data_IF_511038376557
#
_entry.id   IF_511038376557
#
_cell.length_a   1.000
_cell.length_b   1.000
_cell.length_c   1.000
_cell.angle_alpha   90.00
_cell.angle_beta   90.00
_cell.angle_gamma   90.00
#
_symmetry.space_group_name_H-M   'P 1'
#
loop_
_entity.id
_entity.type
_entity.pdbx_description
1 polymer ?
#
# COMPACT_ATOMS: atom_id res chain seq x y z
N UNK A 1 11.90 -1.97 22.25
CA UNK A 1 12.64 -3.17 21.88
C UNK A 1 12.22 -2.97 20.34
N UNK A 2 12.83 -2.66 19.32
CA UNK A 2 13.39 -2.46 18.29
C UNK A 2 12.43 -3.61 17.31
N UNK A 3 11.23 -3.74 16.73
CA UNK A 3 10.62 -5.23 16.04
C UNK A 3 11.14 -4.90 15.68
N UNK A 4 11.93 -6.30 14.66
CA UNK A 4 12.83 -6.78 13.55
C UNK A 4 11.28 -6.78 12.49
N UNK A 5 12.26 -6.74 10.59
CA UNK A 5 11.45 -6.76 9.86
C UNK A 5 10.72 -8.37 9.82
N UNK A 6 11.49 -9.20 10.25
CA UNK A 6 10.70 -10.51 10.41
C UNK A 6 9.80 -10.56 11.01
N UNK A 7 9.11 -9.86 12.48
CA UNK A 7 8.14 -9.22 13.30
C UNK A 7 7.03 -8.67 12.37
N UNK A 8 7.63 -7.78 12.19
CA UNK A 8 6.95 -6.87 11.19
C UNK A 8 5.98 -7.48 10.29
N UNK A 9 6.78 -8.54 9.29
CA UNK A 9 6.50 -9.07 7.79
C UNK A 9 5.19 -10.49 8.81
N UNK A 10 5.41 -10.64 10.21
CA UNK A 10 4.53 -11.34 10.50
C UNK A 10 3.44 -11.64 10.74
N UNK A 11 3.45 -9.74 11.23
CA UNK A 11 2.19 -8.81 12.38
C UNK A 11 1.36 -8.72 10.54
N UNK A 12 2.41 -7.98 9.82
CA UNK A 12 1.49 -7.79 8.35
C UNK A 12 0.84 -8.50 7.78
N UNK A 13 1.51 -9.49 7.68
CA UNK A 13 1.00 -11.15 6.79
C UNK A 13 -0.54 -11.93 7.73
N UNK A 14 -0.54 -11.42 9.02
CA UNK A 14 -1.96 -12.09 9.56
C UNK A 14 -2.68 -10.96 9.26
N UNK A 15 -2.50 -9.83 9.45
CA UNK A 15 -3.37 -8.60 8.86
C UNK A 15 -3.77 -8.44 7.53
N UNK A 16 -3.20 -9.11 6.42
CA UNK A 16 -3.64 -9.15 5.43
C UNK A 16 -4.33 -10.35 5.28
N UNK A 17 -4.04 -11.35 5.16
CA UNK A 17 -4.76 -12.83 5.87
C UNK A 17 -6.04 -12.70 6.09
N UNK A 18 -6.07 -11.98 7.33
CA UNK A 18 -7.68 -11.53 8.00
C UNK A 18 -8.17 -10.50 7.01
N UNK A 19 -7.75 -9.55 6.70
CA UNK A 19 -8.58 -8.05 5.92
C UNK A 19 -8.88 -9.04 4.67
N UNK A 20 -8.01 -9.85 3.44
CA UNK A 20 -8.50 -10.21 2.54
C UNK A 20 -8.69 -11.89 2.13
N UNK A 21 -8.98 -12.28 3.31
CA UNK A 21 -9.08 -13.64 3.50
C UNK A 21 -8.52 -14.39 2.71
N UNK A 22 -7.02 -13.93 2.63
CA UNK A 22 -6.08 -15.39 1.66
C UNK A 22 -5.47 -16.50 2.81
N UNK A 23 -4.89 -16.92 2.01
CA UNK A 23 -3.88 -17.73 2.55
C UNK A 23 -2.80 -17.15 2.71
N UNK A 24 -2.06 -18.04 4.37
CA UNK A 24 -0.83 -16.76 4.36
C UNK A 24 0.55 -17.17 3.73
N UNK A 25 0.05 -18.46 3.07
CA UNK A 25 1.33 -19.02 1.62
C UNK A 25 1.45 -18.02 0.54
N UNK A 26 0.24 -17.71 0.43
CA UNK A 26 -0.17 -16.54 -1.05
C UNK A 26 0.69 -14.88 -0.42
N UNK A 27 0.56 -14.96 1.18
CA UNK A 27 1.33 -13.35 0.92
C UNK A 27 2.59 -13.83 1.46
N UNK A 28 2.99 -13.09 0.49
CA UNK A 28 4.62 -13.53 0.10
C UNK A 28 5.11 -11.88 -0.01
N UNK A 29 6.34 -11.68 0.43
CA UNK A 29 6.99 -10.29 0.41
C UNK A 29 6.67 -9.15 -1.58
N UNK A 30 6.92 -10.02 -2.33
CA UNK A 30 6.67 -9.73 -3.58
C UNK A 30 5.47 -9.81 -4.03
N UNK A 31 4.23 -10.48 -3.29
CA UNK A 31 2.76 -10.68 -3.46
C UNK A 31 2.59 -9.02 -3.89
N UNK A 32 1.42 -8.60 -4.88
CA UNK A 32 0.99 -7.40 -4.89
C UNK A 32 -0.47 -7.07 -4.06
N UNK A 33 -0.58 -6.45 -3.72
CA UNK A 33 -1.99 -6.44 -2.81
C UNK A 33 -3.29 -6.53 -3.62
N UNK A 34 -3.54 -6.60 -4.87
CA UNK A 34 -4.50 -6.01 -6.05
C UNK A 34 -4.39 -7.36 -7.30
N UNK A 35 -2.73 -7.44 -7.45
CA UNK A 35 -2.52 -8.45 -8.37
C UNK A 35 -2.68 -9.87 -7.91
N UNK A 36 -1.74 -9.84 -7.12
CA UNK A 36 -1.73 -11.23 -6.48
C UNK A 36 -2.55 -11.73 -5.56
N UNK A 37 -3.22 -10.83 -4.26
CA UNK A 37 -4.22 -10.89 -3.39
C UNK A 37 -5.43 -10.60 -3.53
N UNK A 38 -5.61 -9.89 -4.65
CA UNK A 38 -7.04 -9.24 -4.81
C UNK A 38 -7.41 -8.58 -4.39
N UNK A 39 -7.00 -7.90 -3.57
CA UNK A 39 -7.47 -6.91 -2.83
C UNK A 39 -8.03 -5.63 -3.87
N UNK A 40 -9.20 -4.93 -3.10
CA UNK A 40 -9.86 -4.05 -3.65
C UNK A 40 -10.42 -2.87 -2.81
N UNK A 41 -10.49 -1.55 -3.26
CA UNK A 41 -10.34 -0.44 -2.49
C UNK A 41 -10.85 -0.66 -1.33
N UNK A 42 -12.16 -1.33 -0.72
CA UNK A 42 -12.73 -1.60 0.64
C UNK A 42 -11.71 -1.98 1.44
N UNK A 43 -11.28 -3.22 0.76
CA UNK A 43 -9.86 -3.94 1.96
C UNK A 43 -8.73 -3.20 2.05
N UNK A 44 -8.54 -2.24 1.43
CA UNK A 44 -7.79 -0.95 2.07
C UNK A 44 -7.85 -0.19 3.18
N UNK A 45 -9.01 -0.12 3.41
CA UNK A 45 -9.72 0.42 4.58
C UNK A 45 -9.19 -0.97 5.98
N UNK A 46 -10.09 -2.13 5.57
CA UNK A 46 -9.66 -3.06 6.67
C UNK A 46 -8.35 -3.24 6.55
N UNK A 47 -7.29 -3.20 5.67
CA UNK A 47 -5.66 -3.30 6.17
C UNK A 47 -5.43 -2.34 6.75
N UNK A 48 -5.71 -1.21 6.73
CA UNK A 48 -5.62 -0.10 7.36
C UNK A 48 -5.57 -0.24 8.94
N UNK A 49 -7.19 -0.01 9.15
CA UNK A 49 -7.11 -0.72 10.42
C UNK A 49 -6.78 -1.76 11.08
N UNK A 50 -6.61 -3.29 10.49
CA UNK A 50 -5.76 -4.00 10.62
C UNK A 50 -4.36 -3.72 11.59
N UNK A 51 -3.72 -3.08 10.59
CA UNK A 51 -2.19 -2.98 10.88
C UNK A 51 -2.45 -1.76 12.09
N UNK A 52 -3.26 -0.39 12.07
CA UNK A 52 -2.97 0.17 12.77
C UNK A 52 -3.66 -0.19 14.36
N UNK A 53 -4.16 -1.25 14.75
CA UNK A 53 -4.25 -2.33 15.77
C UNK A 53 -3.36 -3.14 16.07
N UNK A 54 -2.49 -3.50 15.29
CA UNK A 54 -1.40 -4.62 15.40
C UNK A 54 -0.51 -4.17 15.94
N UNK A 55 0.22 -2.75 15.29
CA UNK A 55 1.17 -1.91 15.49
C UNK A 55 0.70 -1.32 16.63
N UNK A 56 -0.47 -0.54 17.15
CA UNK A 56 -0.49 0.58 17.76
C UNK A 56 -0.17 1.70 17.22
N UNK A 57 -0.38 1.95 15.87
CA UNK A 57 0.16 3.11 14.96
C UNK A 57 -1.33 3.81 14.16
N UNK A 58 -0.73 4.97 14.11
CA UNK A 58 -2.05 5.86 13.22
C UNK A 58 -1.37 6.10 11.79
N UNK A 59 -2.00 5.34 10.73
CA UNK A 59 -1.99 5.12 9.41
C UNK A 59 -3.12 5.98 9.00
N UNK A 60 -2.76 7.13 7.81
CA UNK A 60 -3.84 8.04 7.26
C UNK A 60 -3.78 7.57 6.08
N UNK A 61 -5.30 6.87 5.49
CA UNK A 61 -5.48 6.74 4.57
C UNK A 61 -4.90 7.28 3.17
N UNK A 62 -4.79 8.25 3.38
CA UNK A 62 -3.90 9.23 2.38
C UNK A 62 -2.37 8.62 1.58
N UNK A 63 -1.65 8.15 2.56
CA UNK A 63 -0.86 7.19 2.78
C UNK A 63 -0.50 5.98 2.12
N UNK A 64 -1.90 5.15 2.46
CA UNK A 64 -1.49 3.99 1.69
C UNK A 64 -2.59 3.97 0.81
N UNK A 65 -3.70 4.62 0.35
CA UNK A 65 -4.95 4.84 -0.84
C UNK A 65 -4.98 6.22 -1.03
N UNK A 66 -3.86 6.86 -2.03
CA UNK A 66 -4.16 8.05 -2.65
C UNK A 66 -5.29 8.56 -3.24
N UNK A 67 -6.75 8.12 -3.15
CA UNK A 67 -7.61 7.58 -3.91
C UNK A 67 -8.26 9.08 -4.23
N UNK A 68 -7.73 10.65 -3.57
CA UNK A 68 -8.31 11.91 -3.87
C UNK A 68 -7.00 12.23 -5.33
N UNK A 69 -5.83 11.91 -5.35
CA UNK A 69 -5.29 11.96 -6.12
C UNK A 69 -5.73 11.04 -7.41
N UNK A 70 -5.80 10.00 -7.50
CA UNK A 70 -6.44 8.90 -8.38
C UNK A 70 -7.87 8.90 -9.20
N UNK A 71 -8.97 9.99 -8.38
CA UNK A 71 -10.12 10.02 -8.79
C UNK A 71 -10.24 11.62 -9.17
N UNK A 72 -9.15 12.40 -8.80
CA UNK A 72 -9.38 14.00 -9.11
C UNK A 72 -8.53 14.40 -10.58
N UNK A 73 -9.85 15.18 -11.26
CA UNK A 73 -9.32 15.70 -12.34
C UNK A 73 -8.10 16.42 -13.10
N UNK A 74 -7.87 16.89 -11.84
CA UNK A 74 -6.37 17.33 -12.12
C UNK A 74 -5.40 16.63 -12.25
N UNK A 75 -5.18 15.59 -11.36
CA UNK A 75 -3.88 14.57 -11.08
C UNK A 75 -4.44 13.76 -11.87
N UNK A 76 -5.43 13.11 -12.56
CA UNK A 76 -5.86 12.22 -13.49
C UNK A 76 -6.39 12.62 -14.99
N UNK A 77 -5.77 12.04 -16.12
CA UNK A 77 -6.93 12.62 -17.70
C UNK A 77 -6.30 11.24 -18.12
N UNK A 78 -7.70 10.64 -18.86
CA UNK A 78 -8.15 9.76 -19.38
C UNK A 78 -7.46 8.46 -18.74
N UNK A 79 -7.58 8.35 -17.65
CA UNK A 79 -7.41 7.38 -16.46
C UNK A 79 -5.83 6.98 -16.46
N UNK A 80 -5.02 8.50 -16.64
CA UNK A 80 -3.58 8.18 -16.70
C UNK A 80 -3.12 9.29 -15.61
N UNK A 81 -2.62 9.02 -14.49
CA UNK A 81 -1.94 9.94 -13.35
C UNK A 81 -1.05 10.93 -14.27
N UNK A 82 -1.46 12.53 -14.45
CA UNK A 82 -0.55 13.81 -14.86
C UNK A 82 1.12 13.67 -14.17
N UNK A 83 1.97 13.99 -14.29
CA UNK A 83 3.36 14.61 -14.04
C UNK A 83 3.09 15.46 -12.44
N UNK A 84 2.05 16.03 -12.54
CA UNK A 84 1.31 16.68 -11.22
C UNK A 84 0.76 15.48 -10.27
N UNK A 85 0.19 14.67 -10.51
CA UNK A 85 -0.21 13.55 -10.15
C UNK A 85 1.17 12.51 -9.36
N UNK A 86 2.03 12.66 -10.13
CA UNK A 86 2.55 11.66 -10.29
C UNK A 86 4.23 12.98 -8.80
N UNK A 87 3.90 13.69 -9.38
CA UNK A 87 4.68 14.60 -8.11
C UNK A 87 4.11 14.55 -6.46
N UNK A 88 2.81 14.50 -6.67
CA UNK A 88 2.00 14.03 -5.50
C UNK A 88 1.80 12.71 -4.48
N UNK A 89 2.39 11.89 -5.77
CA UNK A 89 2.05 10.19 -5.30
C UNK A 89 3.52 10.40 -4.50
N UNK A 90 4.59 10.45 -5.34
CA UNK A 90 5.78 10.57 -4.33
C UNK A 90 6.33 11.00 -3.06
N UNK A 91 5.54 12.14 -3.30
CA UNK A 91 5.48 12.86 -2.07
C UNK A 91 4.87 12.12 -0.85
N UNK A 92 3.74 11.64 -1.06
CA UNK A 92 2.89 11.12 0.07
C UNK A 92 3.13 9.78 0.62
N UNK A 93 3.83 9.19 -1.02
CA UNK A 93 4.36 7.51 -0.54
C UNK A 93 5.92 7.62 -0.88
N UNK A 94 6.76 8.40 -0.22
CA UNK A 94 8.36 8.29 -0.57
C UNK A 94 8.56 6.42 -0.32
N UNK A 95 8.04 5.73 0.57
CA UNK A 95 8.03 4.27 0.96
C UNK A 95 7.67 3.14 -0.64
N UNK A 96 6.75 3.96 -1.14
CA UNK A 96 6.16 3.00 -1.86
C UNK A 96 7.30 2.84 -3.48
N UNK A 97 7.63 1.69 -4.19
CA UNK A 97 8.61 2.72 -5.53
C UNK A 97 7.34 2.56 -6.64
N UNK A 98 7.47 3.21 -6.61
CA UNK A 98 6.52 4.29 -8.17
C UNK A 98 7.78 4.30 -9.73
N UNK A 99 8.88 4.09 -9.68
CA UNK A 99 9.29 4.02 -10.83
C UNK A 99 8.87 3.54 -11.82
N UNK A 100 8.32 2.03 -11.97
CA UNK A 100 8.03 0.91 -12.77
C UNK A 100 6.44 2.19 -13.38
N UNK A 101 5.61 2.46 -12.35
CA UNK A 101 4.49 2.99 -12.65
C UNK A 101 4.62 4.64 -12.89
N UNK A 102 5.63 5.32 -12.73
CA UNK A 102 5.86 6.79 -13.81
C UNK A 102 6.43 6.19 -15.00
N UNK A 103 6.54 4.94 -15.57
CA UNK A 103 6.45 4.83 -16.95
C UNK A 103 5.44 4.45 -17.77
N UNK A 104 4.46 4.17 -17.31
CA UNK A 104 2.94 3.73 -17.28
C UNK A 104 1.96 4.02 -16.32
N UNK A 105 1.68 4.99 -16.36
CA UNK A 105 1.20 5.49 -14.98
C UNK A 105 -0.32 5.82 -14.98
N UNK A 106 -0.77 4.80 -15.11
CA UNK A 106 -2.59 4.11 -15.24
C UNK A 106 -3.34 4.18 -13.96
N UNK A 107 -4.15 4.72 -13.88
CA UNK A 107 -4.59 4.40 -12.08
C UNK A 107 -5.25 3.10 -11.81
N UNK A 108 -5.36 2.09 -13.08
CA UNK A 108 -5.51 0.67 -12.73
C UNK A 108 -4.87 -0.46 -12.38
N UNK A 109 -3.78 0.04 -12.46
CA UNK A 109 -2.29 -0.55 -12.78
C UNK A 109 -1.75 0.17 -11.22
N UNK A 110 -2.36 1.20 -10.32
CA UNK A 110 -1.46 1.67 -9.28
C UNK A 110 -1.79 0.72 -7.89
N UNK A 111 -2.89 0.05 -8.08
CA UNK A 111 -3.10 -1.03 -6.66
C UNK A 111 -1.82 -1.88 -7.09
N UNK A 112 -1.86 -2.68 -8.69
CA UNK A 112 -0.88 -3.63 -8.50
C UNK A 112 0.70 -3.25 -8.28
N UNK A 113 1.09 -2.15 -8.00
CA UNK A 113 2.01 -1.74 -7.61
C UNK A 113 2.39 -1.50 -6.00
N UNK A 114 1.39 -1.92 -5.14
CA UNK A 114 1.75 -2.08 -4.00
C UNK A 114 2.42 -3.42 -2.97
N UNK A 115 3.63 -3.78 -2.85
CA UNK A 115 3.54 -5.31 -2.45
C UNK A 115 3.46 -5.13 -0.84
N UNK A 116 3.51 -6.49 -0.03
CA UNK A 116 3.09 -6.90 0.98
C UNK A 116 4.83 -6.60 1.41
N UNK A 117 6.01 -6.14 0.87
CA UNK A 117 7.40 -5.56 1.32
C UNK A 117 7.05 -4.73 1.66
N UNK A 118 6.63 -3.45 0.55
CA UNK A 118 6.59 -2.22 0.61
C UNK A 118 5.76 -1.51 1.99
N UNK A 119 4.44 -2.46 2.07
CA UNK A 119 3.85 -2.18 3.13
C UNK A 119 4.29 -2.59 4.99
N UNK A 120 5.23 -3.53 4.49
CA UNK A 120 6.38 -4.29 6.08
C UNK A 120 7.00 -3.04 6.22
N UNK A 121 7.82 -2.53 4.83
CA UNK A 121 8.69 -1.36 5.51
C UNK A 121 7.94 -0.20 5.30
N UNK A 122 6.88 0.40 5.16
CA UNK A 122 5.82 1.71 5.86
C UNK A 122 5.22 1.82 6.88
N UNK A 123 5.38 0.17 7.66
CA UNK A 123 4.25 0.02 9.09
C UNK A 123 6.19 0.08 9.64
N UNK A 124 7.15 -0.82 9.07
CA UNK A 124 8.88 -0.43 9.78
C UNK A 124 8.81 0.93 10.22
N UNK A 125 8.75 1.73 9.23
CA UNK A 125 9.41 3.10 9.01
C UNK A 125 8.30 4.13 10.01
N UNK A 126 6.94 3.36 10.80
CA UNK A 126 6.24 3.94 11.44
C UNK A 126 6.16 3.64 13.06
N UNK A 127 6.90 2.22 13.42
CA UNK A 127 7.20 1.71 14.93
C UNK A 127 8.81 1.76 14.91
N UNK A 128 9.27 2.12 14.26
CA UNK A 128 10.47 2.46 14.58
C UNK A 128 10.76 3.79 14.63
N UNK A 129 10.32 4.90 14.77
CA UNK A 129 10.80 5.94 15.58
C UNK A 129 10.24 5.98 16.61
#
# INVERSE_FOLDING_TARGET
MAQSQEDIFEKVQAALVDALGVDDDEVNRDATLVGDLGAESIDFLDIVFKLEKAFDITIPREELSPEDILTNSQYVQDGVVTGDGMAELKRRMPWANLAEFEKNPRVQDFGNLLTVGDLCNYVGSKVGE
#
